data_IF_972063825325
#
_entry.id   IF_972063825325
#
_cell.length_a   1.000
_cell.length_b   1.000
_cell.length_c   1.000
_cell.angle_alpha   90.00
_cell.angle_beta   90.00
_cell.angle_gamma   90.00
#
_symmetry.space_group_name_H-M   'P 1'
#
loop_
_entity.id
_entity.type
_entity.pdbx_description
1 polymer ?
#
# COMPACT_ATOMS: atom_id res chain seq x y z
N UNK A 1 25.44 13.16 1.36
CA UNK A 1 24.53 14.29 2.50
C UNK A 1 23.66 14.36 3.14
N UNK A 2 23.25 14.09 4.66
CA UNK A 2 22.10 14.15 5.10
C UNK A 2 21.10 15.99 5.23
N UNK A 3 19.71 15.26 5.15
CA UNK A 3 19.18 16.64 5.54
C UNK A 3 19.02 17.39 6.79
N UNK A 4 20.12 16.73 7.72
CA UNK A 4 20.23 17.89 9.07
C UNK A 4 21.13 18.51 8.66
N UNK A 5 22.46 18.18 7.84
CA UNK A 5 23.31 19.06 7.67
C UNK A 5 23.31 20.14 6.65
N UNK A 6 22.01 19.85 5.39
CA UNK A 6 21.97 21.11 4.91
C UNK A 6 20.51 21.78 5.35
N UNK A 7 20.24 21.49 6.79
CA UNK A 7 19.41 22.68 7.52
C UNK A 7 20.31 22.73 8.84
N UNK A 8 21.12 22.60 9.00
CA UNK A 8 22.53 23.33 9.79
C UNK A 8 23.25 24.48 8.62
N UNK A 9 23.67 24.00 7.75
CA UNK A 9 24.07 25.22 6.70
C UNK A 9 22.89 26.53 6.61
N UNK A 10 21.63 25.81 6.41
CA UNK A 10 21.24 26.81 5.79
C UNK A 10 20.93 27.93 7.49
N UNK A 11 20.58 27.57 8.34
CA UNK A 11 20.62 28.05 9.80
C UNK A 11 21.93 28.97 10.16
N UNK A 12 22.44 28.32 9.83
CA UNK A 12 24.40 29.02 9.62
C UNK A 12 24.48 30.46 8.81
N UNK A 13 23.80 30.33 8.08
CA UNK A 13 23.64 31.56 7.03
C UNK A 13 23.14 32.57 7.66
N UNK A 14 24.05 33.93 8.04
CA UNK A 14 22.96 34.75 8.34
C UNK A 14 22.46 35.89 7.49
N UNK A 15 21.82 37.04 8.21
CA UNK A 15 20.39 37.89 7.05
C UNK A 15 21.29 38.38 6.40
N UNK A 16 22.05 37.85 5.35
CA UNK A 16 22.62 38.67 4.50
C UNK A 16 23.06 37.99 3.18
N UNK A 17 23.17 36.97 3.12
CA UNK A 17 23.58 35.76 2.06
C UNK A 17 22.45 35.52 1.72
N UNK A 18 22.47 35.70 0.00
CA UNK A 18 21.62 35.63 -0.93
C UNK A 18 22.17 33.78 -1.37
N UNK A 19 21.48 33.22 -0.19
CA UNK A 19 21.83 31.81 -0.14
C UNK A 19 21.08 31.62 -1.89
N UNK A 20 21.71 31.81 -3.09
CA UNK A 20 21.59 31.00 -4.49
C UNK A 20 21.07 29.60 -4.24
N UNK A 21 20.00 28.85 -3.47
CA UNK A 21 19.70 27.93 -3.31
C UNK A 21 19.69 27.27 -4.72
N UNK A 22 20.85 25.94 -4.74
CA UNK A 22 21.26 25.50 -6.09
C UNK A 22 19.75 24.95 -6.37
N UNK A 23 18.53 25.55 -7.04
CA UNK A 23 17.30 24.99 -7.66
C UNK A 23 17.15 23.42 -8.00
N UNK A 24 18.16 23.95 -8.94
CA UNK A 24 18.80 22.42 -10.00
C UNK A 24 19.22 21.50 -9.21
N UNK A 25 20.13 21.53 -7.64
CA UNK A 25 20.24 20.44 -7.16
C UNK A 25 19.66 20.01 -6.37
N UNK A 26 18.45 20.59 -5.40
CA UNK A 26 17.42 20.75 -4.78
C UNK A 26 16.49 19.62 -5.62
N UNK A 27 16.33 20.33 -6.64
CA UNK A 27 15.47 19.37 -7.47
C UNK A 27 15.93 17.59 -7.54
N UNK A 28 17.28 18.30 -8.74
CA UNK A 28 17.87 16.67 -8.47
C UNK A 28 17.35 15.57 -7.27
N UNK A 29 17.58 16.21 -6.22
CA UNK A 29 17.64 14.94 -4.85
C UNK A 29 15.82 14.98 -4.66
N UNK A 30 15.24 16.05 -4.80
CA UNK A 30 13.63 15.71 -4.56
C UNK A 30 13.54 14.54 -5.64
N UNK A 31 13.79 14.59 -6.92
CA UNK A 31 13.78 13.46 -7.96
C UNK A 31 14.19 12.48 -7.84
N UNK A 32 15.53 12.23 -7.61
CA UNK A 32 15.76 11.12 -6.94
C UNK A 32 15.35 9.92 -5.76
N UNK A 33 14.94 11.12 -4.76
CA UNK A 33 14.37 10.48 -3.48
C UNK A 33 12.51 9.94 -3.89
N UNK A 34 12.20 10.77 -5.07
CA UNK A 34 10.98 10.22 -5.23
C UNK A 34 11.00 9.31 -6.37
N UNK A 35 12.20 8.90 -6.82
CA UNK A 35 12.02 7.71 -7.45
C UNK A 35 12.42 6.44 -7.41
N UNK A 36 13.69 6.52 -6.46
CA UNK A 36 13.72 5.56 -4.98
C UNK A 36 12.30 5.35 -4.80
N UNK A 37 11.21 5.96 -3.94
CA UNK A 37 10.48 5.84 -3.62
C UNK A 37 9.19 5.04 -3.95
N UNK A 38 9.36 5.49 -5.43
CA UNK A 38 8.17 5.22 -6.69
C UNK A 38 8.77 3.39 -6.76
N UNK A 39 10.09 3.28 -6.82
CA UNK A 39 10.50 2.09 -7.21
C UNK A 39 10.21 1.32 -5.77
N UNK A 40 10.13 1.20 -5.14
CA UNK A 40 10.31 0.83 -3.50
C UNK A 40 8.61 0.00 -3.69
N UNK A 41 7.70 0.89 -3.72
CA UNK A 41 6.64 0.86 -3.96
C UNK A 41 5.83 -0.17 -4.94
N UNK A 42 6.42 0.06 -5.98
CA UNK A 42 6.37 -0.55 -7.19
C UNK A 42 6.84 -2.57 -7.02
N UNK A 43 7.82 -2.24 -6.53
CA UNK A 43 8.41 -4.22 -6.22
C UNK A 43 7.20 -4.15 -5.16
N UNK A 44 7.28 -3.79 -4.38
CA UNK A 44 5.75 -4.44 -3.19
C UNK A 44 4.62 -4.46 -3.84
N UNK A 45 3.95 -3.90 -4.93
CA UNK A 45 2.39 -3.94 -5.19
C UNK A 45 2.89 -4.87 -6.44
N UNK A 46 4.22 -5.35 -7.36
CA UNK A 46 4.21 -6.18 -8.42
C UNK A 46 4.26 -7.50 -7.45
N UNK A 47 4.83 -7.61 -5.91
CA UNK A 47 4.75 -9.28 -5.07
C UNK A 47 3.54 -9.30 -4.82
N UNK A 48 2.20 -8.58 -4.41
CA UNK A 48 0.78 -8.36 -3.93
C UNK A 48 0.42 -9.01 -5.18
N UNK A 49 0.03 -8.59 -6.03
CA UNK A 49 -0.41 -8.48 -7.85
C UNK A 49 -0.33 -10.02 -7.91
N UNK A 50 1.15 -10.14 -7.84
CA UNK A 50 1.98 -11.51 -8.47
C UNK A 50 1.43 -12.61 -7.56
N UNK A 51 1.12 -12.61 -5.95
CA UNK A 51 0.96 -13.34 -5.37
C UNK A 51 -0.69 -13.55 -5.48
N UNK A 52 -1.45 -12.69 -5.68
CA UNK A 52 -2.75 -12.44 -5.91
C UNK A 52 -3.49 -13.35 -6.98
N UNK A 53 -2.75 -13.24 -8.42
CA UNK A 53 -2.98 -14.00 -9.35
C UNK A 53 -2.14 -15.34 -9.35
N UNK A 54 -0.93 -15.44 -8.87
CA UNK A 54 -0.66 -16.95 -8.46
C UNK A 54 -2.03 -17.96 -7.28
N UNK A 55 -2.82 -17.02 -6.37
CA UNK A 55 -3.84 -17.38 -5.45
C UNK A 55 -5.02 -17.61 -6.20
N UNK A 56 -5.31 -16.73 -7.25
CA UNK A 56 -6.47 -17.22 -7.94
C UNK A 56 -6.52 -17.79 -9.28
N UNK A 57 -5.20 -18.64 -9.58
CA UNK A 57 -5.00 -19.45 -10.36
C UNK A 57 -5.27 -20.77 -9.68
N UNK A 58 -4.50 -20.95 -8.39
CA UNK A 58 -4.81 -21.94 -7.58
C UNK A 58 -5.88 -22.25 -7.11
N UNK A 59 -6.96 -21.21 -6.67
CA UNK A 59 -8.37 -21.64 -6.24
C UNK A 59 -9.16 -21.89 -7.12
N UNK A 60 -8.70 -21.73 -8.21
CA UNK A 60 -9.47 -22.07 -9.80
C UNK A 60 -9.13 -23.61 -10.19
N UNK A 61 -8.15 -23.85 -10.08
CA UNK A 61 -7.05 -25.23 -10.00
C UNK A 61 -8.41 -26.11 -9.06
N UNK A 62 -8.37 -25.67 -7.86
CA UNK A 62 -8.76 -26.57 -6.51
C UNK A 62 -10.48 -26.70 -6.76
N UNK A 63 -11.05 -25.55 -6.72
CA UNK A 63 -12.55 -25.41 -7.66
C UNK A 63 -12.93 -26.63 -8.53
N UNK A 64 -11.79 -26.14 -9.58
CA UNK A 64 -12.05 -27.45 -10.76
C UNK A 64 -12.12 -28.93 -10.38
N UNK A 65 -10.80 -29.42 -9.56
CA UNK A 65 -10.36 -30.56 -9.16
C UNK A 65 -11.36 -30.86 -7.64
N UNK A 66 -11.68 -30.28 -6.75
CA UNK A 66 -12.99 -30.51 -6.29
C UNK A 66 -14.47 -30.16 -5.76
N UNK A 67 -14.74 -29.73 -7.10
CA UNK A 67 -16.04 -29.53 -7.51
C UNK A 67 -16.50 -29.16 -6.30
N UNK A 68 -15.99 -27.60 -6.09
CA UNK A 68 -17.10 -26.69 -4.88
C UNK A 68 -16.54 -25.10 -5.53
N UNK A 69 -17.56 -24.81 -5.46
CA UNK A 69 -17.73 -23.41 -5.89
C UNK A 69 -16.84 -22.11 -4.92
N UNK A 70 -17.09 -22.83 -3.58
CA UNK A 70 -16.42 -21.63 -2.71
C UNK A 70 -15.22 -21.62 -2.86
N UNK A 71 -14.05 -22.44 -3.47
CA UNK A 71 -13.32 -21.93 -4.47
C UNK A 71 -13.31 -21.21 -5.48
N UNK A 72 -14.07 -21.37 -5.94
CA UNK A 72 -14.53 -19.73 -7.50
C UNK A 72 -14.85 -18.36 -6.80
N UNK A 73 -15.43 -18.71 -5.33
CA UNK A 73 -15.58 -17.03 -4.88
C UNK A 73 -14.19 -16.64 -3.97
N UNK A 74 -13.25 -17.92 -3.84
CA UNK A 74 -11.91 -17.35 -3.00
C UNK A 74 -10.89 -16.77 -4.54
N UNK A 75 -11.25 -17.54 -5.34
CA UNK A 75 -10.46 -16.65 -6.55
C UNK A 75 -11.16 -15.56 -7.06
N UNK A 76 -12.54 -15.04 -7.16
CA UNK A 76 -13.07 -13.84 -7.45
C UNK A 76 -12.92 -12.96 -6.58
N UNK A 77 -12.26 -13.34 -5.27
CA UNK A 77 -11.85 -12.56 -4.08
C UNK A 77 -10.38 -12.09 -4.36
N UNK A 78 -9.47 -12.99 -4.80
CA UNK A 78 -7.98 -12.22 -4.87
C UNK A 78 -8.18 -11.47 -6.28
N UNK A 79 -8.49 -12.12 -7.28
CA UNK A 79 -8.89 -11.50 -8.69
C UNK A 79 -9.06 -9.98 -8.42
N UNK A 80 -10.08 -10.08 -7.73
CA UNK A 80 -11.03 -8.20 -7.77
C UNK A 80 -10.19 -7.47 -6.91
N UNK A 81 -9.37 -7.87 -5.91
CA UNK A 81 -8.26 -7.11 -5.09
C UNK A 81 -6.98 -6.83 -6.14
N UNK A 82 -6.28 -7.90 -6.45
CA UNK A 82 -5.38 -7.74 -7.82
C UNK A 82 -6.03 -6.82 -8.79
N UNK A 83 -6.87 -6.77 -9.55
CA UNK A 83 -7.62 -5.72 -10.31
C UNK A 83 -7.40 -4.57 -9.91
N UNK A 84 -7.94 -4.68 -8.36
CA UNK A 84 -8.43 -2.91 -7.81
C UNK A 84 -6.76 -2.27 -7.64
N UNK A 85 -5.28 -3.30 -7.10
CA UNK A 85 -4.38 -2.73 -7.01
C UNK A 85 -3.77 -2.40 -8.24
N UNK A 86 -3.78 -2.86 -9.51
CA UNK A 86 -3.71 -2.75 -10.87
C UNK A 86 -4.19 -1.26 -10.89
N UNK A 87 -5.51 -1.44 -10.97
CA UNK A 87 -6.60 0.07 -11.67
C UNK A 87 -5.88 1.17 -11.16
N UNK A 88 -5.88 1.38 -9.48
CA UNK A 88 -5.25 2.44 -9.01
C UNK A 88 -4.29 2.80 -9.12
N UNK A 89 -3.26 1.68 -9.43
CA UNK A 89 -1.60 1.88 -10.20
C UNK A 89 -1.74 2.79 -11.42
N UNK A 90 -2.68 2.22 -12.34
CA UNK A 90 -2.63 2.44 -13.77
C UNK A 90 -3.51 4.30 -13.26
N UNK A 91 -4.21 4.79 -12.94
CA UNK A 91 -4.84 5.76 -12.22
C UNK A 91 -4.16 6.80 -11.67
N UNK A 92 -3.24 5.79 -10.55
CA UNK A 92 -2.34 7.22 -10.14
C UNK A 92 -0.87 7.69 -11.26
N UNK A 93 -0.72 6.64 -12.08
CA UNK A 93 0.41 6.96 -12.96
C UNK A 93 -0.25 8.59 -14.11
N UNK A 94 -1.51 8.08 -14.58
CA UNK A 94 -1.97 9.29 -14.90
C UNK A 94 -2.26 10.46 -14.67
N UNK A 95 -2.02 10.33 -13.04
CA UNK A 95 -2.12 12.26 -12.55
C UNK A 95 -0.75 12.40 -12.25
N UNK A 96 0.08 11.78 -12.96
CA UNK A 96 1.58 12.28 -12.38
C UNK A 96 2.47 13.26 -12.90
N UNK A 97 3.01 14.51 -12.59
CA UNK A 97 3.59 15.68 -13.15
C UNK A 97 4.61 15.32 -14.30
N UNK A 98 4.66 15.89 -15.53
CA UNK A 98 5.75 15.94 -16.31
C UNK A 98 7.05 15.97 -15.63
N UNK A 99 8.49 15.18 -16.30
CA UNK A 99 9.42 15.63 -16.00
C UNK A 99 9.74 17.13 -16.24
N UNK A 100 9.20 17.70 -16.82
CA UNK A 100 9.30 19.28 -17.17
C UNK A 100 8.92 20.43 -16.27
N UNK A 101 7.79 20.05 -15.16
CA UNK A 101 7.06 20.82 -14.99
C UNK A 101 7.86 21.58 -13.50
N UNK A 102 7.45 22.57 -12.93
CA UNK A 102 8.05 23.43 -11.83
C UNK A 102 8.51 22.66 -10.55
N UNK A 103 9.18 22.88 -9.62
CA UNK A 103 9.73 22.38 -8.23
C UNK A 103 8.69 21.92 -7.73
N UNK A 104 7.37 23.49 -7.43
CA UNK A 104 6.36 23.27 -6.88
C UNK A 104 5.49 22.70 -7.11
N UNK A 105 5.25 22.11 -8.84
CA UNK A 105 4.29 21.05 -9.39
C UNK A 105 4.50 19.69 -8.91
N UNK A 106 6.31 19.39 -8.97
CA UNK A 106 7.09 18.27 -8.24
C UNK A 106 6.40 17.89 -7.28
N UNK A 107 6.70 18.81 -6.03
CA UNK A 107 6.77 18.68 -4.65
C UNK A 107 4.73 18.22 -4.55
N UNK A 108 3.58 19.36 -5.25
CA UNK A 108 2.65 18.68 -5.00
C UNK A 108 2.20 17.47 -5.35
N UNK A 109 2.65 17.12 -6.56
CA UNK A 109 2.68 15.37 -6.89
C UNK A 109 3.12 14.34 -6.21
N UNK A 110 4.15 14.90 -5.63
CA UNK A 110 4.78 14.01 -4.71
C UNK A 110 3.68 13.85 -3.10
N UNK A 111 3.62 15.39 -3.08
CA UNK A 111 2.35 15.23 -1.83
C UNK A 111 0.98 14.62 -2.17
N UNK A 112 0.61 14.66 -2.88
CA UNK A 112 -1.04 13.74 -3.68
C UNK A 112 -0.29 12.31 -3.87
N UNK A 113 0.56 11.68 -4.13
CA UNK A 113 1.02 10.26 -4.18
C UNK A 113 1.26 9.83 -2.73
N UNK A 114 1.88 10.80 -1.82
CA UNK A 114 1.94 10.05 -0.17
C UNK A 114 0.68 9.86 0.73
N UNK A 115 -0.10 11.41 0.11
CA UNK A 115 -1.25 11.33 0.93
C UNK A 115 -2.42 9.87 0.66
N UNK A 116 -2.53 9.61 -1.32
CA UNK A 116 -2.91 8.76 -1.26
C UNK A 116 -2.40 7.26 -0.89
N UNK A 117 -1.31 6.97 -0.81
CA UNK A 117 -0.58 6.08 -0.09
C UNK A 117 -1.23 5.44 1.33
N UNK A 118 -1.18 6.96 2.22
CA UNK A 118 -1.29 6.79 3.34
C UNK A 118 -2.64 6.33 3.61
N UNK A 119 -3.70 6.93 2.51
CA UNK A 119 -5.69 6.67 2.61
C UNK A 119 -5.47 5.18 2.25
N UNK A 120 -4.71 3.99 1.60
CA UNK A 120 -4.60 2.78 0.69
C UNK A 120 -4.19 1.93 1.96
N UNK A 121 -3.30 2.52 2.76
CA UNK A 121 -2.74 1.93 3.64
C UNK A 121 -3.68 1.98 5.20
N UNK A 122 -4.20 2.72 5.25
CA UNK A 122 -5.26 3.10 6.51
C UNK A 122 -6.16 2.76 5.94
N UNK A 123 -6.92 2.28 5.27
CA UNK A 123 -8.18 1.72 4.44
C UNK A 123 -8.01 0.54 3.86
N UNK A 124 -6.97 -0.09 4.39
CA UNK A 124 -6.64 -1.57 3.83
C UNK A 124 -7.74 -2.81 4.50
N UNK A 125 -8.46 -2.69 5.17
CA UNK A 125 -9.15 -3.29 5.94
C UNK A 125 -10.58 -3.39 5.06
N UNK A 126 -11.15 -2.30 4.31
CA UNK A 126 -12.41 -2.26 3.38
C UNK A 126 -11.61 -2.60 2.39
N UNK A 127 -10.65 -2.54 1.75
CA UNK A 127 -10.64 -2.64 0.08
C UNK A 127 -9.81 -4.09 -0.04
N UNK A 128 -8.86 -4.56 0.84
CA UNK A 128 -8.09 -5.73 0.80
C UNK A 128 -8.89 -6.92 1.54
N UNK A 129 -9.06 -6.77 2.98
CA UNK A 129 -9.42 -7.49 3.98
C UNK A 129 -10.31 -8.41 4.12
N UNK A 130 -11.58 -7.07 3.89
CA UNK A 130 -12.48 -7.49 3.40
C UNK A 130 -13.30 -8.15 2.69
N UNK A 131 -12.87 -8.46 1.50
CA UNK A 131 -13.31 -9.03 0.25
C UNK A 131 -12.84 -10.34 0.84
N UNK A 132 -11.93 -10.83 1.10
CA UNK A 132 -10.85 -11.93 1.46
C UNK A 132 -11.71 -12.32 2.70
N UNK A 133 -11.87 -12.06 3.61
CA UNK A 133 -12.92 -12.20 5.09
C UNK A 133 -14.14 -12.97 4.33
N UNK A 134 -14.99 -12.46 3.62
CA UNK A 134 -16.23 -12.50 2.90
C UNK A 134 -16.08 -13.88 2.48
N UNK A 135 -14.99 -14.38 1.48
CA UNK A 135 -14.62 -15.09 0.90
C UNK A 135 -14.43 -16.59 1.57
N UNK A 136 -13.48 -16.06 2.59
CA UNK A 136 -13.14 -17.19 3.40
C UNK A 136 -14.32 -17.99 4.42
N UNK A 137 -14.80 -16.91 5.10
CA UNK A 137 -15.99 -17.44 5.62
C UNK A 137 -17.10 -18.30 4.78
N UNK A 138 -17.27 -17.97 4.04
CA UNK A 138 -18.11 -18.22 3.22
C UNK A 138 -17.71 -19.82 2.53
N UNK A 139 -16.26 -19.50 2.52
CA UNK A 139 -15.74 -21.47 2.28
C UNK A 139 -15.86 -22.28 3.70
N UNK A 140 -15.48 -22.09 4.64
CA UNK A 140 -15.47 -21.96 5.91
C UNK A 140 -16.60 -22.58 6.34
N UNK A 141 -17.48 -21.53 6.06
CA UNK A 141 -19.47 -21.68 6.33
C UNK A 141 -19.67 -23.46 5.81
N UNK A 142 -19.36 -22.91 3.98
CA UNK A 142 -19.82 -24.08 3.56
C UNK A 142 -19.67 -25.33 4.02
N UNK A 143 -17.70 -25.38 4.53
CA UNK A 143 -17.03 -26.90 4.51
C UNK A 143 -18.09 -27.78 5.91
N UNK A 144 -18.10 -26.63 7.08
CA UNK A 144 -18.43 -27.05 8.56
C UNK A 144 -20.34 -27.51 7.69
N UNK A 145 -21.22 -26.80 7.18
CA UNK A 145 -22.71 -27.01 6.47
C UNK A 145 -22.55 -28.79 5.97
N UNK A 146 -21.62 -28.70 4.63
CA UNK A 146 -21.54 -30.24 4.12
C UNK A 146 -21.13 -31.09 5.13
N UNK A 147 -20.59 -30.95 6.12
CA UNK A 147 -20.28 -32.04 6.90
C UNK A 147 -21.30 -32.36 7.85
N UNK A 148 -22.44 -33.28 7.47
CA UNK A 148 -23.59 -33.44 8.31
C UNK A 148 -24.06 -33.50 9.37
N UNK A 149 -22.86 -33.93 10.24
CA UNK A 149 -22.80 -33.73 11.65
C UNK A 149 -21.46 -33.54 11.91
N UNK A 150 -20.85 -32.30 11.93
CA UNK A 150 -19.62 -31.89 12.55
C UNK A 150 -19.24 -31.84 14.10
N UNK A 151 -18.80 -33.35 14.00
CA UNK A 151 -18.10 -33.47 14.97
C UNK A 151 -17.18 -32.67 15.82
N UNK A 152 -17.31 -32.39 17.18
CA UNK A 152 -15.79 -32.17 17.88
C UNK A 152 -14.94 -31.64 17.44
N UNK A 153 -14.40 -32.51 16.46
CA UNK A 153 -12.79 -32.29 15.44
C UNK A 153 -13.00 -31.28 14.85
N UNK A 154 -14.15 -31.34 13.96
CA UNK A 154 -14.51 -29.99 12.59
C UNK A 154 -14.96 -28.86 13.58
N UNK A 155 -15.44 -28.27 14.46
CA UNK A 155 -15.79 -27.09 14.94
C UNK A 155 -14.27 -26.88 15.50
N UNK A 156 -13.60 -27.69 16.70
CA UNK A 156 -12.04 -26.92 16.77
C UNK A 156 -11.28 -26.83 15.50
N UNK A 157 -10.88 -27.18 14.21
CA UNK A 157 -10.43 -27.07 13.37
C UNK A 157 -10.97 -25.15 12.51
N UNK A 158 -12.26 -25.57 12.73
CA UNK A 158 -13.24 -23.84 12.13
C UNK A 158 -12.66 -22.93 12.71
N UNK A 159 -12.90 -23.23 14.43
CA UNK A 159 -12.27 -22.06 15.31
C UNK A 159 -10.82 -21.65 15.26
N UNK A 160 -10.08 -23.00 15.18
CA UNK A 160 -8.54 -22.16 14.98
C UNK A 160 -8.33 -21.85 14.01
N UNK A 161 -9.08 -22.01 12.44
CA UNK A 161 -8.65 -21.35 11.83
C UNK A 161 -8.92 -19.91 11.70
N UNK A 162 -10.23 -19.31 11.93
CA UNK A 162 -10.60 -18.07 12.38
C UNK A 162 -9.88 -17.55 12.84
N UNK A 163 -9.45 -18.18 14.28
CA UNK A 163 -8.57 -17.56 15.06
C UNK A 163 -7.18 -17.02 14.73
N UNK A 164 -6.74 -18.02 13.56
CA UNK A 164 -5.57 -17.78 12.75
C UNK A 164 -5.68 -16.68 11.91
N UNK A 165 -6.97 -16.50 11.19
CA UNK A 165 -7.04 -15.59 10.32
C UNK A 165 -6.88 -13.54 10.87
N UNK A 166 -7.47 -14.22 11.80
CA UNK A 166 -7.76 -13.15 12.42
C UNK A 166 -6.81 -12.22 13.36
N UNK A 167 -5.72 -13.00 13.44
CA UNK A 167 -4.55 -13.18 13.75
C UNK A 167 -3.50 -12.46 12.94
N UNK A 168 -3.59 -12.93 11.70
CA UNK A 168 -2.90 -12.51 10.67
C UNK A 168 -3.25 -11.38 9.97
N UNK A 169 -4.44 -11.29 9.77
CA UNK A 169 -5.60 -9.75 9.31
C UNK A 169 -4.82 -9.05 11.35
N UNK A 170 -4.58 -8.73 12.23
CA UNK A 170 -4.02 -8.09 12.77
C UNK A 170 -3.02 -7.52 13.06
N UNK A 171 -2.03 -8.77 12.18
CA UNK A 171 -0.67 -8.36 12.20
C UNK A 171 -0.71 -7.43 10.85
N UNK A 172 -1.52 -7.74 9.90
CA UNK A 172 -1.08 -6.91 8.51
C UNK A 172 -1.62 -5.55 8.77
N UNK A 173 -2.88 -5.55 9.31
CA UNK A 173 -3.29 -4.03 10.09
C UNK A 173 -2.21 -3.35 11.09
N UNK A 174 -1.88 -3.56 11.75
CA UNK A 174 -0.38 -3.38 13.02
C UNK A 174 0.85 -2.98 11.61
N UNK A 175 1.05 -3.28 10.99
CA UNK A 175 2.17 -3.52 9.99
C UNK A 175 1.95 -2.54 9.14
N UNK A 176 0.75 -1.65 8.77
CA UNK A 176 0.47 -1.05 7.54
C UNK A 176 0.06 0.33 8.59
N UNK A 177 -0.15 0.05 9.55
CA UNK A 177 -0.28 1.50 10.35
C UNK A 177 1.27 2.21 10.90
N UNK A 178 2.03 0.57 11.26
CA UNK A 178 3.32 1.14 11.38
C UNK A 178 4.16 1.87 10.36
N UNK A 179 4.03 1.02 9.62
CA UNK A 179 4.61 2.38 8.07
C UNK A 179 3.89 3.29 7.89
N UNK A 180 2.55 3.74 7.90
CA UNK A 180 2.10 4.79 7.41
C UNK A 180 2.89 5.58 8.59
N UNK A 181 2.74 5.66 10.07
CA UNK A 181 3.19 6.91 11.29
C UNK A 181 5.08 6.89 11.15
N UNK A 182 5.48 5.51 10.78
CA UNK A 182 6.87 5.78 10.73
C UNK A 182 7.94 6.12 9.40
N UNK A 183 7.08 5.88 8.15
CA UNK A 183 7.58 6.36 6.67
C UNK A 183 6.92 7.24 6.26
N UNK A 184 5.56 7.23 6.12
CA UNK A 184 4.38 8.06 5.13
C UNK A 184 4.37 9.07 5.44
N UNK A 185 3.79 9.21 6.56
CA UNK A 185 3.67 10.58 7.96
C UNK A 185 4.64 11.35 7.94
N UNK A 186 6.24 11.65 7.99
CA UNK A 186 7.21 12.17 8.00
C UNK A 186 7.66 12.48 6.90
N UNK A 187 7.37 11.89 5.95
CA UNK A 187 7.54 12.37 4.10
C UNK A 187 6.61 13.34 3.93
N UNK A 188 5.10 13.13 4.44
CA UNK A 188 4.19 14.11 3.99
C UNK A 188 4.81 15.22 5.17
N UNK A 189 5.46 15.41 6.22
CA UNK A 189 5.25 17.11 6.71
C UNK A 189 6.64 17.85 6.15
N UNK A 190 6.91 16.40 5.91
CA UNK A 190 8.84 17.12 5.31
C UNK A 190 8.32 17.86 3.75
N UNK A 191 7.50 17.24 2.91
CA UNK A 191 6.93 17.84 1.86
C UNK A 191 6.01 18.92 1.74
N UNK A 192 4.97 19.02 3.22
CA UNK A 192 4.30 20.25 3.16
C UNK A 192 5.35 21.35 3.75
N UNK A 193 6.65 21.13 4.73
CA UNK A 193 7.34 22.20 4.63
C UNK A 193 8.30 22.67 3.66
N UNK A 194 8.50 22.16 2.82
CA UNK A 194 9.26 22.16 1.54
C UNK A 194 8.01 23.54 0.70
N UNK A 195 7.06 22.57 0.66
CA UNK A 195 5.93 23.74 -0.10
C UNK A 195 5.81 25.19 0.56
N UNK A 196 5.59 25.39 1.74
CA UNK A 196 5.30 26.44 2.83
C UNK A 196 6.98 27.30 2.63
N UNK A 197 7.63 27.00 2.54
CA UNK A 197 9.12 27.68 1.90
C UNK A 197 9.18 28.10 0.65
N UNK A 198 8.60 27.85 -0.19
CA UNK A 198 8.43 27.90 -1.74
C UNK A 198 7.52 29.25 -1.95
N UNK A 199 6.46 29.28 -1.19
CA UNK A 199 5.11 29.82 -0.98
C UNK A 199 5.64 31.39 -0.33
N UNK A 200 6.90 31.84 0.51
CA UNK A 200 7.53 32.77 1.01
C UNK A 200 8.29 33.33 -0.12
#
# INVERSE_FOLDING_TARGET
>A
MNFEELQKAWQSQGPGTNVLINADGLLKEVRRNQQQFRMTIFWRDVREVGVAFLLTVLFLYLGVRHHDWTDAVLALACFGVGTFMVADRLLQRRKQPASSDSLKTCIEGSLLQVNHQIWLLKNVLWWYLLPLTVALGISIGHSVWRTQNPGFPALMVGVISALFVALVYWGVYRLNQYAVRKTLEPRRQELETLLAGLDQ
#
